data_IF_779390824230
#
_entry.id   IF_779390824230
#
_cell.length_a   1.000
_cell.length_b   1.000
_cell.length_c   1.000
_cell.angle_alpha   90.00
_cell.angle_beta   90.00
_cell.angle_gamma   90.00
#
_symmetry.space_group_name_H-M   'P 1'
#
loop_
_entity.id
_entity.type
_entity.pdbx_description
1 polymer ?
#
# COMPACT_ATOMS: atom_id res chain seq x y z
N UNK A 1 11.75 10.45 -0.61
CA UNK A 1 10.25 10.10 0.13
C UNK A 1 10.30 8.85 1.04
N UNK A 2 9.41 8.89 2.00
CA UNK A 2 9.63 8.02 2.94
C UNK A 2 7.73 7.26 2.64
N UNK A 3 7.87 6.48 2.63
CA UNK A 3 6.70 5.22 2.73
C UNK A 3 6.16 4.69 4.15
N UNK A 4 5.11 4.73 3.77
CA UNK A 4 4.28 4.46 5.14
C UNK A 4 3.19 3.13 5.01
N UNK A 5 2.77 2.27 6.01
CA UNK A 5 1.82 0.86 6.11
C UNK A 5 0.86 1.18 6.69
N UNK A 6 -0.76 0.71 6.39
CA UNK A 6 -1.32 0.63 7.18
C UNK A 6 -1.93 -0.71 7.25
N UNK A 7 -1.85 -1.55 8.68
CA UNK A 7 -2.47 -2.27 8.47
C UNK A 7 -3.86 -2.24 9.19
N UNK A 8 -5.04 -2.85 8.59
CA UNK A 8 -6.13 -2.60 9.00
C UNK A 8 -6.71 -4.16 8.48
N UNK A 9 -8.04 -4.41 9.87
CA UNK A 9 -9.07 -5.66 9.69
C UNK A 9 -9.55 -5.41 8.75
N UNK A 10 -10.41 -4.56 8.08
CA UNK A 10 -11.00 -4.38 7.09
C UNK A 10 -10.56 -3.27 6.28
N UNK A 11 -9.80 -4.11 4.91
CA UNK A 11 -9.32 -3.05 3.72
C UNK A 11 -9.92 -2.26 2.87
N UNK A 12 -11.38 -2.53 2.55
CA UNK A 12 -12.63 -2.07 1.95
C UNK A 12 -12.56 -0.80 2.75
N UNK A 13 -12.93 -0.96 3.96
CA UNK A 13 -13.44 0.45 4.90
C UNK A 13 -12.37 0.90 4.87
N UNK A 14 -10.87 0.66 5.00
CA UNK A 14 -10.04 1.65 5.29
C UNK A 14 -9.35 2.77 3.54
N UNK A 15 -9.55 1.53 2.64
CA UNK A 15 -9.85 2.92 1.26
C UNK A 15 -10.63 3.50 1.02
N UNK A 16 -11.88 3.34 1.43
CA UNK A 16 -12.78 4.19 1.20
C UNK A 16 -12.90 4.82 1.97
N UNK A 17 -12.33 4.94 3.32
CA UNK A 17 -12.08 6.46 4.37
C UNK A 17 -11.27 7.12 3.30
N UNK A 18 -10.31 6.74 3.26
CA UNK A 18 -8.75 7.49 2.82
C UNK A 18 -9.54 8.13 1.21
N UNK A 19 -9.85 7.63 0.83
CA UNK A 19 -10.35 7.89 -1.23
C UNK A 19 -11.60 9.28 -0.42
N UNK A 20 -12.27 8.91 0.79
CA UNK A 20 -13.46 9.89 0.89
C UNK A 20 -12.85 10.97 1.57
N UNK A 21 -11.99 11.05 2.88
CA UNK A 21 -11.31 12.23 3.58
C UNK A 21 -10.23 13.14 2.80
N UNK A 22 -9.32 12.43 2.12
CA UNK A 22 -8.36 13.01 1.31
C UNK A 22 -8.12 12.43 0.08
N UNK A 23 -9.04 12.06 -0.98
CA UNK A 23 -8.90 11.95 -2.27
C UNK A 23 -8.10 11.09 -2.69
N UNK A 24 -7.82 10.45 -1.83
CA UNK A 24 -6.76 9.25 -2.45
C UNK A 24 -7.13 7.89 -3.21
N UNK A 25 -6.20 7.54 -4.48
CA UNK A 25 -6.38 6.79 -5.12
C UNK A 25 -5.74 5.23 -4.81
N UNK A 26 -6.25 4.13 -4.94
CA UNK A 26 -6.15 3.17 -4.46
C UNK A 26 -5.16 2.04 -5.63
N UNK A 27 -4.35 1.51 -5.97
CA UNK A 27 -3.85 0.53 -7.07
C UNK A 27 -3.67 -0.91 -6.15
N UNK A 28 -4.38 -1.57 -6.58
CA UNK A 28 -3.90 -3.23 -6.34
C UNK A 28 -2.50 -3.75 -6.60
N UNK A 29 -1.55 -3.67 -5.95
CA UNK A 29 -0.01 -4.34 -5.76
C UNK A 29 -0.60 -6.04 -6.38
N UNK A 30 -0.31 -6.81 -7.52
CA UNK A 30 -0.39 -8.11 -7.66
C UNK A 30 0.71 -8.55 -7.46
N UNK A 31 2.58 -8.00 -6.90
CA UNK A 31 3.53 -8.43 -6.81
C UNK A 31 3.50 -9.16 -5.46
N UNK A 32 2.39 -8.79 -4.58
CA UNK A 32 2.32 -9.17 -2.99
C UNK A 32 1.22 -10.32 -3.24
N UNK A 33 1.67 -11.42 -3.29
CA UNK A 33 0.70 -12.63 -3.00
C UNK A 33 0.19 -13.14 -2.35
N UNK A 34 0.98 -12.88 -1.10
CA UNK A 34 0.84 -13.80 0.46
C UNK A 34 -0.67 -13.03 1.21
N UNK A 35 -0.95 -11.87 0.53
CA UNK A 35 -1.99 -11.09 0.61
C UNK A 35 -2.80 -10.18 0.12
N UNK A 36 -3.80 -9.85 0.08
CA UNK A 36 -4.43 -8.06 -0.62
C UNK A 36 -3.64 -7.52 -0.10
N UNK A 37 -3.08 -6.01 -1.05
CA UNK A 37 -2.03 -5.20 -0.45
C UNK A 37 -1.96 -3.82 -1.57
N UNK A 38 -2.28 -2.84 -1.30
CA UNK A 38 -2.61 -2.09 -2.71
C UNK A 38 -2.05 -0.49 -2.11
N UNK A 39 -1.23 0.06 -3.04
CA UNK A 39 -0.57 0.68 -2.53
C UNK A 39 -1.43 2.20 -2.92
N UNK A 40 -1.26 3.19 -1.98
CA UNK A 40 -1.78 4.71 -1.66
C UNK A 40 -1.36 5.73 -2.78
N UNK A 41 -1.99 6.65 -3.57
CA UNK A 41 -1.71 6.91 -4.72
C UNK A 41 -2.36 8.59 -3.85
N UNK A 42 -1.54 9.16 -3.45
CA UNK A 42 -2.07 11.18 -3.00
C UNK A 42 -2.20 12.01 -4.12
N UNK A 43 -3.24 12.83 -4.16
CA UNK A 43 -3.89 13.88 -5.06
C UNK A 43 -2.45 14.67 -5.35
N UNK A 44 -1.73 14.42 -6.74
CA UNK A 44 -0.85 14.89 -7.26
C UNK A 44 0.45 14.14 -7.44
N UNK A 45 0.18 12.78 -6.75
CA UNK A 45 1.51 11.88 -7.24
C UNK A 45 1.19 10.90 -8.24
N UNK A 46 2.72 10.82 -8.56
CA UNK A 46 2.81 10.27 -9.92
C UNK A 46 3.06 8.59 -9.27
N UNK A 47 3.17 8.38 -8.56
CA UNK A 47 3.52 6.87 -7.72
C UNK A 47 2.71 6.82 -6.04
N UNK A 48 2.74 5.02 -5.90
CA UNK A 48 2.59 5.04 -4.75
C UNK A 48 2.95 5.60 -3.48
N UNK A 49 2.53 6.20 -2.94
CA UNK A 49 3.27 6.86 -1.21
C UNK A 49 3.16 6.12 -0.04
N UNK A 50 2.33 5.04 -0.17
CA UNK A 50 2.00 3.89 1.10
C UNK A 50 1.34 2.57 0.73
N UNK A 51 1.55 1.83 1.68
CA UNK A 51 0.86 0.69 1.68
C UNK A 51 -0.82 0.45 2.62
N UNK A 52 -1.48 -0.23 1.64
CA UNK A 52 -2.40 -0.68 2.52
C UNK A 52 -2.88 -2.52 2.32
N UNK A 53 -3.20 -3.45 3.15
CA UNK A 53 -2.74 -4.24 3.74
C UNK A 53 -3.71 -5.26 4.99
N UNK A 54 -4.32 -5.90 4.77
CA UNK A 54 -5.19 -6.56 5.71
C UNK A 54 -4.20 -7.17 6.84
N UNK A 55 -4.45 -7.50 8.54
CA UNK A 55 -4.34 -7.52 9.66
C UNK A 55 -4.17 -9.40 9.87
N UNK A 56 -3.65 -9.75 10.11
CA UNK A 56 -2.11 -9.70 11.17
C UNK A 56 -1.30 -9.45 9.43
N UNK A 57 -0.61 -8.29 9.82
CA UNK A 57 0.29 -7.87 8.90
C UNK A 57 1.44 -8.79 9.70
N UNK A 58 2.53 -9.65 9.34
CA UNK A 58 3.37 -9.83 10.13
C UNK A 58 4.25 -8.45 10.39
N UNK A 59 4.26 -9.07 11.98
CA UNK A 59 4.85 -7.71 12.96
C UNK A 59 6.26 -7.21 11.96
N UNK A 60 6.49 -6.06 11.57
CA UNK A 60 7.92 -5.14 10.56
C UNK A 60 9.48 -6.07 11.33
N UNK A 61 9.77 -7.14 10.74
CA UNK A 61 11.25 -7.50 10.88
C UNK A 61 12.16 -8.54 10.19
N UNK A 62 10.69 -9.48 9.33
CA UNK A 62 11.38 -10.79 8.38
C UNK A 62 11.17 -10.01 6.98
N UNK A 63 10.64 -8.96 6.51
CA UNK A 63 10.83 -8.89 5.04
C UNK A 63 11.63 -7.71 4.89
N UNK A 64 12.92 -7.81 3.77
CA UNK A 64 13.88 -7.13 3.79
C UNK A 64 13.70 -5.96 3.61
N UNK A 65 13.74 -5.13 3.76
CA UNK A 65 13.48 -3.35 3.35
C UNK A 65 14.00 -3.37 1.92
N UNK A 66 14.90 -4.08 0.94
CA UNK A 66 14.98 -3.92 -0.31
C UNK A 66 14.32 -4.49 -0.98
N UNK A 67 13.57 -5.51 -0.67
CA UNK A 67 12.16 -5.95 -1.59
C UNK A 67 11.17 -4.97 -1.47
N UNK A 68 11.41 -3.84 -0.89
CA UNK A 68 10.23 -2.68 -0.70
C UNK A 68 10.51 -1.75 -1.53
N UNK A 69 12.06 -1.56 -1.61
CA UNK A 69 12.82 -0.04 -2.35
C UNK A 69 13.13 -0.41 -3.40
N UNK A 70 13.56 -1.47 -3.98
CA UNK A 70 14.17 -1.79 -5.12
C UNK A 70 12.97 -2.41 -6.67
N UNK A 71 11.57 -2.24 -5.92
CA UNK A 71 10.74 -2.28 -7.11
C UNK A 71 10.51 -1.59 -8.70
N UNK A 72 11.02 -1.53 -9.60
CA UNK A 72 10.81 -0.40 -10.44
C UNK A 72 9.30 -1.17 -10.94
N UNK A 73 8.87 0.54 -11.31
CA UNK A 73 7.34 0.81 -11.67
C UNK A 73 6.78 -0.16 -12.60
N UNK A 74 6.70 -1.27 -12.45
CA UNK A 74 6.08 -1.75 -13.39
C UNK A 74 4.63 -1.47 -13.79
N UNK A 75 4.58 0.24 -14.55
CA UNK A 75 3.16 0.23 -15.56
C UNK A 75 2.92 -0.58 -16.29
N UNK A 76 1.60 -1.35 -16.26
CA UNK A 76 1.23 -2.22 -17.07
C UNK A 76 -0.39 -2.06 -16.81
#
# INVERSE_FOLDING_TARGET
MAWFEIGTADIEASKAFSAGAFGWNHLHDTGVTSRPYFAAVTPGAECGSGGHGTTPQPTWWEEPLSTIQDMPFALA
#
